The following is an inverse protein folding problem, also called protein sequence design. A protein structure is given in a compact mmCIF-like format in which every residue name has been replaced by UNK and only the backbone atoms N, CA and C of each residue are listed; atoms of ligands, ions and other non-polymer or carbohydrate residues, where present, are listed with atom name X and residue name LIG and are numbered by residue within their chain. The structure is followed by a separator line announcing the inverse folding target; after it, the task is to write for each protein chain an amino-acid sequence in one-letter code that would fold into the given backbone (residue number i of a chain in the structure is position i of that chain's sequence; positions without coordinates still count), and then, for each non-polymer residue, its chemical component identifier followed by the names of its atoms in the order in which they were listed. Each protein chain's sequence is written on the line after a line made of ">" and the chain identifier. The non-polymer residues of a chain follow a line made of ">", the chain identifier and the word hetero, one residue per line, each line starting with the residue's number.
data_IF_247097553565
#
_entry.id   IF_247097553565
#
_cell.length_a   1.000
_cell.length_b   1.000
_cell.length_c   1.000
_cell.angle_alpha   90.00
_cell.angle_beta   90.00
_cell.angle_gamma   90.00
#
_symmetry.space_group_name_H-M   'P 1'
#
loop_
_entity.id
_entity.type
_entity.pdbx_description
1 polymer ?
#
# COMPACT_ATOMS: atom_id res chain seq x y z
N UNK A 1 5.35 6.40 -20.89
CA UNK A 1 4.74 5.06 -20.98
C UNK A 1 5.77 3.99 -19.86
N UNK A 2 5.49 3.90 -19.06
CA UNK A 2 6.23 2.63 -18.34
C UNK A 2 6.18 1.16 -18.87
N UNK A 3 7.45 0.76 -19.11
CA UNK A 3 7.45 -0.78 -19.55
C UNK A 3 7.80 -1.89 -18.55
N UNK A 4 7.23 -1.92 -17.50
CA UNK A 4 7.32 -2.82 -16.53
C UNK A 4 7.36 -4.43 -16.83
N UNK A 5 8.51 -5.07 -16.80
CA UNK A 5 8.97 -6.36 -16.88
C UNK A 5 8.15 -7.28 -15.69
N UNK A 6 8.02 -6.65 -14.49
CA UNK A 6 7.43 -7.57 -13.61
C UNK A 6 6.53 -6.33 -13.09
N UNK A 7 5.55 -7.32 -12.15
CA UNK A 7 4.26 -6.79 -11.44
C UNK A 7 5.18 -6.51 -10.04
N UNK A 8 4.84 -4.96 -9.76
CA UNK A 8 5.13 -4.91 -8.12
C UNK A 8 4.60 -5.45 -6.82
N UNK A 9 6.16 -5.99 -6.67
CA UNK A 9 6.03 -6.62 -4.81
C UNK A 9 6.59 -5.65 -3.82
N UNK A 10 5.75 -6.50 -2.83
CA UNK A 10 7.13 -5.61 -1.23
C UNK A 10 7.98 -7.09 -0.62
N UNK A 11 8.90 -6.15 -0.30
CA UNK A 11 10.20 -6.41 0.37
C UNK A 11 9.82 -6.72 1.63
N UNK A 12 9.98 -7.74 2.76
CA UNK A 12 10.05 -8.13 4.35
C UNK A 12 11.08 -8.19 4.85
N UNK A 13 11.79 -7.47 5.34
CA UNK A 13 12.97 -7.68 5.99
C UNK A 13 12.94 -7.29 7.57
N UNK A 14 13.89 -8.01 8.64
CA UNK A 14 14.29 -8.55 9.70
C UNK A 14 13.94 -6.96 10.36
N UNK A 15 14.23 -5.60 9.75
CA UNK A 15 13.81 -4.55 10.70
C UNK A 15 13.24 -3.57 9.86
N UNK A 16 13.15 -2.07 10.07
CA UNK A 16 13.19 -0.91 9.49
C UNK A 16 14.28 -0.33 9.39
N UNK A 17 15.61 -0.97 9.57
CA UNK A 17 16.54 -0.23 9.16
C UNK A 17 17.34 -0.86 8.61
N UNK A 18 18.47 -0.36 7.82
CA UNK A 18 19.68 -0.86 6.50
C UNK A 18 19.74 -2.51 6.94
N UNK A 19 19.26 -3.25 6.68
CA UNK A 19 19.68 -5.07 6.54
C UNK A 19 20.62 -5.78 5.07
N UNK A 20 21.45 -6.05 5.27
CA UNK A 20 22.53 -6.90 4.45
C UNK A 20 21.39 -8.16 4.08
N UNK A 21 20.87 -8.26 2.67
CA UNK A 21 20.52 -9.52 1.70
C UNK A 21 20.58 -9.34 0.81
N UNK A 22 19.36 -10.81 -0.04
CA UNK A 22 20.07 -10.46 -1.46
C UNK A 22 18.64 -11.04 -2.03
N UNK A 23 17.98 -10.56 -2.96
CA UNK A 23 17.22 -10.74 -3.52
C UNK A 23 17.42 -11.34 -4.71
N UNK A 24 17.09 -12.33 -5.58
CA UNK A 24 17.32 -12.69 -7.38
C UNK A 24 15.82 -13.34 -8.02
N UNK A 25 15.54 -12.58 -8.85
CA UNK A 25 14.69 -13.29 -9.79
C UNK A 25 15.28 -13.82 -10.42
N UNK A 26 15.08 -15.27 -10.89
CA UNK A 26 15.80 -15.44 -11.63
C UNK A 26 15.46 -15.87 -13.58
N UNK A 27 14.30 -15.44 -13.71
CA UNK A 27 13.59 -15.00 -14.80
C UNK A 27 12.72 -14.08 -14.74
N UNK A 28 13.25 -12.48 -15.56
CA UNK A 28 12.41 -11.21 -16.17
C UNK A 28 12.09 -11.77 -17.07
N UNK A 29 10.85 -11.74 -17.51
CA UNK A 29 10.01 -11.43 -18.95
C UNK A 29 10.13 -10.48 -19.67
N UNK A 30 9.97 -10.06 -20.77
CA UNK A 30 9.71 -8.43 -21.66
C UNK A 30 9.03 -8.43 -21.46
N UNK A 31 9.08 -6.62 -21.18
CA UNK A 31 7.85 -5.74 -20.95
C UNK A 31 7.08 -6.72 -21.71
N UNK A 32 5.63 -6.24 -21.77
CA UNK A 32 4.42 -6.18 -22.97
C UNK A 32 4.56 -5.84 -24.30
N UNK A 33 4.23 -6.05 -25.52
CA UNK A 33 4.60 -5.58 -26.88
C UNK A 33 6.13 -5.36 -27.14
N UNK A 34 7.28 -5.66 -26.52
CA UNK A 34 8.34 -5.65 -26.55
C UNK A 34 8.77 -6.74 -27.89
N UNK A 35 9.15 -6.16 -28.90
CA UNK A 35 10.32 -7.32 -29.50
C UNK A 35 11.46 -7.24 -29.42
N UNK A 36 12.22 -7.70 -29.09
CA UNK A 36 13.80 -7.55 -29.41
C UNK A 36 14.82 -8.64 -30.26
N UNK A 37 15.80 -8.29 -30.69
CA UNK A 37 16.71 -9.16 -31.54
C UNK A 37 17.78 -9.36 -30.60
N UNK A 38 18.85 -10.19 -31.20
CA UNK A 38 20.20 -10.37 -30.75
C UNK A 38 21.02 -9.11 -31.26
N UNK A 39 21.47 -8.85 -30.08
CA UNK A 39 22.35 -7.73 -30.23
C UNK A 39 21.81 -6.04 -29.99
N UNK A 40 19.98 -6.08 -29.81
CA UNK A 40 19.86 -5.37 -29.41
C UNK A 40 19.98 -4.58 -28.40
N UNK A 41 20.63 -3.35 -28.11
CA UNK A 41 20.68 -2.58 -26.60
C UNK A 41 19.11 -2.01 -25.69
N UNK A 42 19.60 -2.62 -24.50
CA UNK A 42 18.53 -1.97 -23.54
C UNK A 42 19.21 -1.72 -21.83
N UNK A 43 18.37 -0.93 -21.67
CA UNK A 43 19.14 -0.61 -19.59
C UNK A 43 17.36 -1.18 -19.26
N UNK A 44 17.90 -1.91 -17.88
CA UNK A 44 17.04 -2.65 -17.34
C UNK A 44 17.26 -1.62 -15.97
N UNK A 45 15.56 -1.23 -16.02
CA UNK A 45 16.11 -0.09 -14.39
C UNK A 45 15.18 -1.04 -13.08
N UNK A 46 15.80 -1.08 -12.18
CA UNK A 46 15.48 -1.45 -10.23
C UNK A 46 15.07 -0.54 -10.37
N UNK A 47 13.60 -0.45 -9.93
CA UNK A 47 13.10 0.68 -9.01
C UNK A 47 12.68 0.17 -7.55
N UNK A 48 13.03 0.60 -6.68
CA UNK A 48 13.04 0.42 -4.91
C UNK A 48 12.18 1.03 -4.24
N UNK A 49 11.19 0.81 -3.45
CA UNK A 49 10.35 2.19 -2.96
C UNK A 49 10.26 1.77 -1.37
N UNK A 50 11.21 3.03 -0.44
CA UNK A 50 11.55 2.67 0.91
C UNK A 50 9.89 2.72 1.43
N UNK A 51 10.00 2.60 3.00
CA UNK A 51 8.59 2.42 3.49
C UNK A 51 8.90 4.17 4.18
N UNK A 52 9.59 4.78 4.21
CA UNK A 52 9.33 6.32 4.34
C UNK A 52 9.30 6.88 3.06
N UNK A 53 9.02 6.20 2.19
CA UNK A 53 8.22 6.91 0.76
C UNK A 53 9.70 7.50 0.58
N UNK A 54 10.72 7.23 0.27
CA UNK A 54 12.16 7.58 -0.74
C UNK A 54 11.91 6.41 -1.88
N UNK A 55 12.63 7.03 -2.69
CA UNK A 55 12.52 5.82 -4.11
C UNK A 55 14.34 5.78 -4.64
N UNK A 56 14.69 4.64 -4.72
CA UNK A 56 16.02 4.76 -5.29
C UNK A 56 15.84 3.80 -6.78
N UNK A 57 16.71 4.16 -7.43
CA UNK A 57 17.01 4.05 -9.18
C UNK A 57 18.13 3.59 -9.58
N UNK A 58 18.56 2.41 -9.81
CA UNK A 58 19.47 1.68 -10.10
C UNK A 58 19.65 0.79 -12.02
N UNK A 59 20.38 1.59 -12.76
CA UNK A 59 20.36 1.26 -13.84
C UNK A 59 21.28 0.11 -14.57
N UNK A 60 21.04 -1.03 -15.27
CA UNK A 60 22.31 -1.88 -16.14
C UNK A 60 21.90 -1.83 -16.89
N UNK A 61 23.01 -1.74 -18.33
CA UNK A 61 23.00 -1.85 -19.27
C UNK A 61 23.33 -3.25 -19.96
N UNK A 62 22.06 -3.65 -21.24
CA UNK A 62 22.21 -5.15 -21.50
C UNK A 62 22.69 -5.46 -22.74
N UNK A 63 22.82 -6.58 -23.57
CA UNK A 63 22.81 -6.48 -24.85
C UNK A 63 22.10 -7.80 -24.74
N UNK A 64 21.12 -7.48 -25.81
CA UNK A 64 20.17 -9.40 -26.29
C UNK A 64 20.84 -10.14 -26.80
N UNK A 65 21.38 -11.52 -26.68
CA UNK A 65 22.19 -12.70 -27.10
C UNK A 65 20.96 -13.41 -27.18
N UNK A 66 21.51 -14.89 -28.51
CA UNK A 66 20.28 -15.69 -28.67
C UNK A 66 20.79 -16.58 -27.63
N UNK A 67 19.39 -17.78 -27.11
CA UNK A 67 19.51 -18.87 -26.33
C UNK A 67 20.77 -19.34 -26.27
N UNK A 68 21.65 -19.54 -25.32
CA UNK A 68 23.24 -20.50 -25.05
C UNK A 68 24.40 -19.98 -25.54
N UNK A 69 23.96 -18.55 -25.75
CA UNK A 69 24.84 -17.71 -26.48
C UNK A 69 26.66 -17.98 -24.98
N UNK A 70 27.48 -18.26 -25.32
CA UNK A 70 28.88 -18.18 -24.23
C UNK A 70 28.95 -17.39 -23.67
N UNK A 71 28.50 -15.70 -23.56
CA UNK A 71 28.59 -15.00 -22.59
C UNK A 71 27.37 -15.07 -21.64
N UNK A 72 26.16 -15.48 -21.96
CA UNK A 72 25.41 -15.69 -20.78
C UNK A 72 25.80 -16.51 -19.41
N UNK A 73 26.35 -16.07 -18.45
CA UNK A 73 26.30 -16.79 -17.46
C UNK A 73 24.87 -17.70 -17.06
N UNK A 74 25.37 -19.00 -16.38
CA UNK A 74 24.19 -20.03 -16.26
C UNK A 74 23.69 -18.96 -15.03
N UNK A 75 22.60 -19.39 -14.77
CA UNK A 75 22.03 -19.36 -13.13
C UNK A 75 21.66 -20.22 -12.22
N UNK A 76 22.78 -20.18 -11.23
CA UNK A 76 22.90 -21.37 -10.45
C UNK A 76 22.53 -20.23 -8.80
N UNK A 77 23.00 -21.15 -7.67
CA UNK A 77 23.07 -20.73 -6.50
C UNK A 77 24.21 -19.84 -6.10
N UNK A 78 25.11 -19.72 -6.36
CA UNK A 78 26.05 -19.03 -5.80
C UNK A 78 25.96 -17.67 -6.51
N UNK A 79 25.18 -17.46 -7.80
CA UNK A 79 25.30 -16.27 -8.37
C UNK A 79 23.11 -15.50 -8.36
N UNK A 80 22.74 -16.31 -8.12
CA UNK A 80 20.97 -16.53 -7.81
C UNK A 80 20.34 -16.71 -6.65
N UNK A 81 20.87 -16.79 -5.32
CA UNK A 81 20.24 -16.65 -4.26
C UNK A 81 19.30 -15.73 -3.67
N UNK A 82 18.09 -15.87 -2.89
CA UNK A 82 17.60 -15.23 -1.61
C UNK A 82 17.27 -15.40 -0.33
N UNK A 83 18.01 -14.53 0.58
CA UNK A 83 18.31 -14.95 1.91
C UNK A 83 17.04 -14.65 2.70
N UNK A 84 17.61 -15.65 3.52
CA UNK A 84 15.95 -16.40 4.14
C UNK A 84 15.20 -15.67 4.97
N UNK A 85 16.07 -14.59 6.14
CA UNK A 85 15.33 -13.32 6.35
C UNK A 85 15.05 -12.47 6.01
N UNK A 86 14.37 -12.47 4.80
CA UNK A 86 13.81 -12.03 3.30
C UNK A 86 12.54 -12.34 3.14
N UNK A 87 11.15 -11.78 3.68
CA UNK A 87 9.66 -12.14 2.72
C UNK A 87 9.59 -11.69 1.74
N UNK A 88 8.70 -11.53 0.94
CA UNK A 88 7.85 -11.15 0.12
C UNK A 88 6.28 -11.20 0.28
N UNK A 89 6.14 -9.94 -0.31
CA UNK A 89 4.32 -9.55 0.34
C UNK A 89 3.27 -9.49 -1.13
N UNK A 90 2.30 -9.15 -1.48
CA UNK A 90 1.91 -8.84 -2.23
C UNK A 90 1.24 -6.98 -2.16
N UNK A 91 1.49 -6.53 -3.26
CA UNK A 91 0.95 -4.88 -2.96
C UNK A 91 -0.62 -4.96 -3.55
N UNK A 92 -1.48 -4.92 -2.89
CA UNK A 92 -2.88 -4.10 -3.52
C UNK A 92 -3.55 -2.90 -3.15
N UNK A 93 -4.37 -2.42 -3.31
CA UNK A 93 -5.03 -1.22 -3.28
C UNK A 93 -6.16 -1.56 -2.75
N UNK A 94 -6.78 -0.81 -1.63
CA UNK A 94 -8.08 -1.16 -1.15
C UNK A 94 -9.14 0.48 -0.76
N UNK A 95 -9.96 0.46 -1.38
CA UNK A 95 -11.25 1.37 -0.94
C UNK A 95 -11.88 1.52 0.30
N UNK A 96 -11.00 2.40 1.02
CA UNK A 96 -11.62 2.77 2.02
C UNK A 96 -12.44 3.44 2.67
N UNK A 97 -12.72 4.24 1.37
CA UNK A 97 -13.88 5.64 1.75
C UNK A 97 -13.92 5.71 -0.03
N UNK A 98 -15.37 5.83 -0.28
CA UNK A 98 -16.05 6.27 -1.39
C UNK A 98 -15.28 8.06 -1.48
N UNK A 99 -15.18 8.12 -3.22
CA UNK A 99 -15.06 9.01 -3.46
C UNK A 99 -16.49 10.06 -3.35
N UNK A 100 -15.98 11.20 -2.87
CA UNK A 100 -17.36 12.42 -2.67
C UNK A 100 -18.20 11.91 -1.31
N UNK A 101 -17.44 11.41 -0.05
CA UNK A 101 -18.29 10.89 1.41
C UNK A 101 -17.94 11.76 1.81
N UNK A 102 -18.13 12.90 2.26
CA UNK A 102 -17.86 13.69 3.47
C UNK A 102 -17.82 13.17 4.62
N UNK A 103 -19.04 11.61 4.88
CA UNK A 103 -19.15 11.03 6.03
C UNK A 103 -17.72 10.51 6.61
N UNK A 104 -17.70 10.63 8.03
CA UNK A 104 -16.96 9.65 8.97
C UNK A 104 -17.83 8.52 9.02
N UNK A 105 -18.53 7.44 8.17
CA UNK A 105 -18.95 6.43 8.47
C UNK A 105 -17.85 5.39 9.40
N UNK A 106 -17.87 6.07 10.89
CA UNK A 106 -17.45 4.79 11.81
C UNK A 106 -18.17 4.17 12.19
N UNK A 107 -17.70 2.87 11.35
CA UNK A 107 -18.39 1.64 11.61
C UNK A 107 -19.21 1.34 13.31
N UNK A 108 -19.22 2.19 14.41
CA UNK A 108 -19.62 2.09 15.20
C UNK A 108 -21.12 2.13 15.03
N UNK A 109 -21.91 0.89 15.05
CA UNK A 109 -23.34 0.93 15.36
C UNK A 109 -24.04 1.38 15.98
N UNK A 110 -24.29 2.64 15.31
CA UNK A 110 -25.13 3.62 16.19
C UNK A 110 -26.49 2.94 16.56
N UNK A 111 -26.30 3.05 18.09
CA UNK A 111 -27.80 2.42 18.47
C UNK A 111 -28.80 3.05 18.40
N UNK A 112 -30.06 2.64 17.41
CA UNK A 112 -30.89 2.78 17.01
C UNK A 112 -32.06 4.22 17.71
N UNK A 113 -31.26 4.24 18.83
CA UNK A 113 -32.03 5.12 20.11
C UNK A 113 -31.31 6.61 19.66
N UNK A 114 -30.53 7.40 18.72
CA UNK A 114 -30.17 8.48 19.03
C UNK A 114 -29.90 9.00 17.61
N UNK A 115 -30.69 8.55 16.38
CA UNK A 115 -31.03 8.81 15.23
C UNK A 115 -31.67 10.04 15.24
N UNK A 116 -32.24 11.25 16.48
CA UNK A 116 -33.08 11.58 16.05
C UNK A 116 -32.89 13.48 16.08
N UNK A 117 -33.06 13.97 15.31
CA UNK A 117 -32.37 15.40 15.27
C UNK A 117 -30.88 16.15 14.82
N UNK A 118 -30.62 15.83 13.97
CA UNK A 118 -29.58 16.40 13.12
C UNK A 118 -29.94 17.22 12.35
N UNK A 119 -31.01 18.28 13.01
CA UNK A 119 -31.05 19.20 11.93
C UNK A 119 -31.91 20.80 12.80
N UNK A 120 -30.60 21.69 12.36
CA UNK A 120 -30.84 22.74 13.06
C UNK A 120 -30.54 23.02 14.69
N UNK A 121 -29.73 23.66 15.54
CA UNK A 121 -30.00 23.74 16.97
C UNK A 121 -31.15 24.71 17.27
N UNK A 122 -32.20 24.53 17.37
CA UNK A 122 -33.09 25.22 17.51
C UNK A 122 -32.62 25.24 19.40
N UNK A 123 -32.41 26.47 19.78
CA UNK A 123 -31.88 26.94 21.30
C UNK A 123 -33.11 26.60 22.37
N UNK A 124 -34.62 25.75 22.04
CA UNK A 124 -35.28 25.71 22.96
C UNK A 124 -34.47 24.06 23.27
N UNK A 125 -33.82 23.16 23.06
CA UNK A 125 -33.83 21.71 23.47
C UNK A 125 -32.20 22.17 24.62
N UNK A 126 -31.56 23.47 24.93
CA UNK A 126 -31.04 23.40 26.20
C UNK A 126 -32.14 23.44 27.03
N UNK A 127 -33.40 24.02 27.06
CA UNK A 127 -34.40 23.94 28.59
C UNK A 127 -34.82 22.26 28.66
N UNK A 128 -34.86 21.56 27.76
CA UNK A 128 -35.40 20.23 28.05
C UNK A 128 -34.51 19.31 29.49
N UNK A 129 -32.98 19.50 29.24
CA UNK A 129 -32.29 19.17 30.55
C UNK A 129 -32.35 19.49 31.81
N UNK A 130 -33.09 20.79 32.11
CA UNK A 130 -33.52 21.32 33.30
C UNK A 130 -34.33 20.53 33.61
N UNK A 131 -35.15 20.28 32.83
CA UNK A 131 -36.87 19.74 33.52
C UNK A 131 -36.71 18.80 34.67
N UNK A 132 -35.65 17.64 34.82
CA UNK A 132 -35.57 17.05 36.22
C UNK A 132 -34.90 17.62 37.44
N UNK A 133 -34.20 18.28 36.95
CA UNK A 133 -33.74 19.53 38.15
C UNK A 133 -34.91 20.37 38.63
N UNK A 134 -35.98 21.16 37.82
CA UNK A 134 -36.69 21.76 37.99
C UNK A 134 -37.67 21.18 38.82
N UNK A 135 -38.48 19.80 38.14
CA UNK A 135 -39.28 18.82 39.07
C UNK A 135 -38.72 18.22 40.36
N UNK A 136 -37.60 17.90 40.15
CA UNK A 136 -36.83 17.61 41.75
C UNK A 136 -37.13 18.83 42.48
N UNK A 137 -36.78 19.99 42.57
CA UNK A 137 -36.51 21.32 43.01
C UNK A 137 -37.70 21.34 43.83
N UNK A 138 -38.53 21.55 42.61
CA UNK A 138 -40.32 21.65 43.36
C UNK A 138 -40.77 20.80 44.20
N UNK A 139 -40.49 19.32 44.03
CA UNK A 139 -40.80 18.45 45.10
C UNK A 139 -40.13 18.33 46.24
N UNK A 140 -39.40 19.55 46.25
CA UNK A 140 -38.37 19.65 47.51
C UNK A 140 -39.15 20.89 48.39
N UNK A 141 -39.82 21.35 47.98
CA UNK A 141 -40.86 22.43 48.34
C UNK A 141 -42.28 22.59 48.83
N UNK A 142 -42.90 21.09 48.56
CA UNK A 142 -43.97 20.78 48.85
C UNK A 142 -43.76 19.96 50.81
#
# INVERSE_FOLDING_TARGET
>A
MSNPMIPQFGIIGPSKNPYPGTICLPQVPLPVNASVRAGDNATIQVVELAVHGAALYSCVDITFVEDNDPRLANVNETNCFNSTDIGFSDVYTITTRAAGSNGTTSNAVASFMLRRSQGAPSVWTHFIGWLPVLAGGLWLLI
#
